data_IF_820045427283
#
_entry.id   IF_820045427283
#
_cell.length_a   1.000
_cell.length_b   1.000
_cell.length_c   1.000
_cell.angle_alpha   90.00
_cell.angle_beta   90.00
_cell.angle_gamma   90.00
#
_symmetry.space_group_name_H-M   'P 1'
#
loop_
_entity.id
_entity.type
_entity.pdbx_description
1 polymer ?
#
# COMPACT_ATOMS: atom_id res chain seq x y z
N UNK A 1 24.05 22.50 50.70
CA UNK A 1 22.75 22.05 50.08
C UNK A 1 23.23 21.20 48.70
N UNK A 2 22.87 19.87 48.65
CA UNK A 2 23.36 19.12 47.66
C UNK A 2 21.79 18.63 46.57
N UNK A 3 22.33 19.39 45.43
CA UNK A 3 21.07 19.25 44.10
C UNK A 3 21.17 18.28 43.64
N UNK A 4 20.66 17.16 43.63
CA UNK A 4 19.96 15.86 42.93
C UNK A 4 19.89 15.56 41.47
N UNK A 5 20.90 15.36 40.36
CA UNK A 5 20.24 15.22 39.06
C UNK A 5 19.44 14.68 39.03
N UNK A 6 18.45 14.78 38.58
CA UNK A 6 17.30 14.55 37.96
C UNK A 6 17.89 13.00 36.93
N UNK A 7 17.07 11.65 37.31
CA UNK A 7 17.75 10.95 35.96
C UNK A 7 17.39 11.23 34.91
N UNK A 8 18.07 11.91 34.05
CA UNK A 8 17.83 11.59 32.72
C UNK A 8 18.63 10.44 31.93
N UNK A 9 16.88 9.33 31.92
CA UNK A 9 17.80 8.70 30.62
C UNK A 9 16.50 7.68 30.85
N UNK A 10 15.20 8.57 30.99
CA UNK A 10 14.26 7.55 30.50
C UNK A 10 14.07 6.95 28.90
N UNK A 11 15.55 5.79 28.21
CA UNK A 11 15.33 5.35 27.57
C UNK A 11 14.15 4.44 27.15
N UNK A 12 12.81 5.67 26.90
CA UNK A 12 11.82 4.83 26.39
C UNK A 12 12.41 3.93 25.47
N UNK A 13 12.31 2.27 25.18
CA UNK A 13 12.44 1.67 24.45
C UNK A 13 11.63 2.06 23.22
N UNK A 14 12.26 1.82 21.83
CA UNK A 14 11.71 2.14 20.92
C UNK A 14 10.31 1.63 20.79
N UNK A 15 9.25 1.97 20.43
CA UNK A 15 8.05 1.56 20.33
C UNK A 15 8.12 -0.01 19.29
N UNK A 16 8.03 -1.20 19.23
CA UNK A 16 8.05 -2.05 18.59
C UNK A 16 7.23 -1.76 17.42
N UNK A 17 7.97 -1.18 16.21
CA UNK A 17 7.65 -1.29 15.10
C UNK A 17 6.85 -2.02 14.70
N UNK A 18 5.26 -1.50 14.72
CA UNK A 18 4.18 -2.38 14.31
C UNK A 18 4.77 -3.24 12.88
N UNK A 19 5.08 -4.16 12.83
CA UNK A 19 5.08 -5.08 11.55
C UNK A 19 3.80 -5.63 10.82
N UNK A 20 3.84 -4.55 9.63
CA UNK A 20 2.66 -5.10 8.86
C UNK A 20 2.62 -6.80 8.54
N UNK A 21 1.51 -7.20 8.54
CA UNK A 21 1.20 -8.44 8.24
C UNK A 21 1.42 -8.73 6.98
N UNK A 22 1.82 -7.77 6.14
CA UNK A 22 2.38 -8.31 4.80
C UNK A 22 3.51 -8.68 4.83
N UNK A 23 4.37 -8.92 6.10
CA UNK A 23 5.90 -8.95 6.54
C UNK A 23 5.30 -9.83 7.45
N UNK A 24 4.69 -10.55 7.93
CA UNK A 24 4.87 -11.95 8.70
C UNK A 24 4.10 -13.32 8.12
N UNK A 25 4.73 -13.79 8.10
CA UNK A 25 4.44 -14.93 7.20
C UNK A 25 3.28 -15.79 7.53
N UNK A 26 2.62 -16.06 6.63
CA UNK A 26 1.08 -16.99 6.81
C UNK A 26 0.26 -16.47 5.23
N UNK A 27 -0.75 -16.88 5.61
CA UNK A 27 -1.85 -16.59 4.81
C UNK A 27 -2.79 -15.37 4.86
N UNK A 28 -3.39 -14.45 4.17
CA UNK A 28 -3.73 -12.98 4.40
C UNK A 28 -4.68 -13.33 3.65
N UNK A 29 -5.50 -12.83 3.79
CA UNK A 29 -7.03 -12.68 3.31
C UNK A 29 -6.97 -11.24 2.07
N UNK A 30 -7.27 -10.81 0.93
CA UNK A 30 -6.69 -9.36 0.80
C UNK A 30 -8.00 -8.47 0.30
N UNK A 31 -8.81 -7.52 0.77
CA UNK A 31 -9.45 -7.01 0.58
C UNK A 31 -9.59 -5.61 -0.08
N UNK A 32 -10.65 -5.17 -1.42
CA UNK A 32 -10.26 -4.32 -1.51
C UNK A 32 -11.51 -2.82 -1.30
N UNK A 33 -11.87 -2.20 -1.01
CA UNK A 33 -13.08 -1.26 -0.86
C UNK A 33 -13.47 -1.30 -2.29
N UNK A 34 -14.99 -0.91 -2.34
CA UNK A 34 -15.41 -1.02 -4.05
C UNK A 34 -15.15 0.07 -3.51
N UNK A 35 -14.78 1.09 -5.20
CA UNK A 35 -15.16 2.30 -5.91
C UNK A 35 -16.30 2.76 -7.13
N UNK A 36 -16.77 3.34 -7.38
CA UNK A 36 -17.91 3.69 -8.37
C UNK A 36 -16.70 3.82 -9.89
N UNK A 37 -15.51 3.99 -9.73
CA UNK A 37 -14.80 4.36 -10.69
C UNK A 37 -13.79 3.39 -10.82
N UNK A 38 -13.46 2.17 -9.78
CA UNK A 38 -12.71 0.97 -9.76
C UNK A 38 -12.94 -0.01 -8.61
N UNK A 39 -14.41 -0.48 -9.63
CA UNK A 39 -14.82 -1.61 -8.77
C UNK A 39 -14.42 -2.85 -8.41
N UNK A 40 -12.99 -2.72 -9.07
CA UNK A 40 -11.72 -4.05 -8.46
C UNK A 40 -10.29 -3.14 -8.60
N UNK A 41 -9.90 -4.23 -7.57
CA UNK A 41 -8.18 -3.31 -7.51
C UNK A 41 -7.51 -3.66 -9.04
N UNK A 42 -7.91 -4.89 -10.12
CA UNK A 42 -7.84 -4.79 -11.52
C UNK A 42 -8.12 -3.10 -12.28
N UNK A 43 -9.10 -2.82 -11.99
CA UNK A 43 -9.93 -1.31 -12.42
C UNK A 43 -9.12 -0.57 -11.85
N UNK A 44 -9.23 -0.35 -10.91
CA UNK A 44 -7.74 0.55 -10.02
C UNK A 44 -6.67 0.59 -11.00
N UNK A 45 -6.07 -0.53 -10.99
CA UNK A 45 -4.30 -0.53 -11.88
C UNK A 45 -4.80 -0.26 -13.31
N UNK A 46 -5.76 -0.50 -13.73
CA UNK A 46 -5.84 -0.14 -15.06
C UNK A 46 -6.27 1.05 -15.39
N UNK A 47 -6.85 2.23 -14.62
CA UNK A 47 -7.31 3.04 -14.77
C UNK A 47 -6.57 4.32 -14.10
N UNK A 48 -5.92 3.80 -13.22
CA UNK A 48 -4.48 4.92 -12.35
C UNK A 48 -3.00 4.50 -12.80
N UNK A 49 -2.58 3.75 -13.21
CA UNK A 49 -1.19 3.35 -13.25
C UNK A 49 -1.05 2.40 -14.77
N UNK A 50 -1.71 2.04 -15.58
CA UNK A 50 -1.65 1.44 -16.68
C UNK A 50 -1.71 2.32 -17.67
N UNK A 51 -2.60 3.89 -18.13
CA UNK A 51 -2.59 4.85 -18.45
C UNK A 51 -1.64 5.71 -18.40
N UNK A 52 -0.83 5.26 -17.51
CA UNK A 52 -0.13 6.58 -17.36
C UNK A 52 1.59 6.34 -17.95
N UNK A 53 1.80 4.76 -18.60
CA UNK A 53 2.86 4.17 -19.38
C UNK A 53 2.56 4.34 -20.51
N UNK A 54 3.64 4.97 -21.43
CA UNK A 54 3.69 5.63 -22.55
C UNK A 54 4.06 4.09 -23.80
N UNK A 55 4.69 3.01 -23.34
CA UNK A 55 4.81 1.71 -24.09
C UNK A 55 3.55 1.04 -23.48
N UNK A 56 2.34 -0.24 -23.99
CA UNK A 56 2.04 -1.45 -23.71
C UNK A 56 3.22 -2.44 -22.96
N UNK A 57 4.62 -2.29 -23.48
CA UNK A 57 5.64 -3.76 -22.89
C UNK A 57 5.35 -3.19 -21.58
N UNK A 58 5.95 -2.12 -21.10
CA UNK A 58 5.90 -1.82 -20.00
C UNK A 58 5.17 -1.24 -19.43
N UNK A 59 3.90 -1.45 -19.45
CA UNK A 59 2.79 -1.49 -18.86
C UNK A 59 2.47 -2.72 -18.64
N UNK A 60 2.46 -4.08 -19.30
CA UNK A 60 2.51 -5.43 -18.87
C UNK A 60 2.99 -5.88 -17.75
N UNK A 61 4.19 -5.17 -17.95
CA UNK A 61 5.58 -5.64 -17.25
C UNK A 61 4.92 -5.16 -15.82
N UNK A 62 4.46 -3.82 -15.60
CA UNK A 62 4.00 -3.13 -14.39
C UNK A 62 3.10 -4.19 -13.87
N UNK A 63 2.10 -4.45 -14.69
CA UNK A 63 0.46 -4.98 -14.10
C UNK A 63 1.55 -6.47 -13.86
N UNK A 64 1.96 -7.07 -14.22
CA UNK A 64 2.39 -8.47 -13.96
C UNK A 64 3.34 -8.49 -12.68
N UNK A 65 4.05 -7.37 -12.19
CA UNK A 65 4.62 -7.12 -10.92
C UNK A 65 3.81 -6.55 -9.62
N UNK A 66 2.62 -5.92 -10.12
CA UNK A 66 1.72 -5.43 -9.31
C UNK A 66 1.11 -6.87 -8.45
N UNK A 67 0.56 -7.41 -9.49
CA UNK A 67 0.14 -8.68 -9.01
C UNK A 67 0.94 -9.88 -8.58
N UNK A 68 1.91 -10.23 -8.74
CA UNK A 68 3.05 -10.71 -7.81
C UNK A 68 3.44 -10.43 -6.15
N UNK A 69 3.64 -8.79 -6.45
CA UNK A 69 3.65 -8.01 -4.98
C UNK A 69 2.33 -8.22 -4.23
N UNK A 70 1.20 -8.07 -4.87
CA UNK A 70 0.11 -8.24 -3.75
C UNK A 70 0.20 -10.01 -3.72
N UNK A 71 0.39 -10.76 -4.35
CA UNK A 71 0.38 -12.28 -3.77
C UNK A 71 1.72 -12.60 -3.02
N UNK A 72 2.48 -11.91 -2.85
CA UNK A 72 3.25 -11.83 -1.31
C UNK A 72 2.81 -11.10 -0.51
N UNK A 73 2.07 -9.92 -0.79
CA UNK A 73 1.75 -9.46 0.39
C UNK A 73 0.42 -10.51 1.11
N UNK A 74 -0.28 -11.58 0.69
CA UNK A 74 -1.10 -12.69 0.88
C UNK A 74 -0.16 -13.44 1.72
N UNK A 75 0.77 -13.82 1.14
CA UNK A 75 1.75 -14.67 1.59
C UNK A 75 2.62 -13.92 3.10
N UNK A 76 2.56 -12.98 3.55
CA UNK A 76 3.70 -12.40 4.80
C UNK A 76 4.56 -12.20 3.89
N UNK A 77 5.40 -12.15 2.92
CA UNK A 77 6.27 -12.00 2.06
C UNK A 77 7.15 -10.89 1.82
N UNK A 78 6.67 -9.56 1.96
CA UNK A 78 7.05 -8.31 2.15
C UNK A 78 7.73 -7.84 3.04
N UNK A 79 9.40 -7.62 2.16
CA UNK A 79 10.56 -6.88 3.63
C UNK A 79 9.86 -5.74 3.86
N UNK A 80 10.19 -5.37 5.20
CA UNK A 80 9.24 -4.22 5.90
C UNK A 80 9.89 -2.92 5.38
N UNK A 81 11.19 -2.66 5.15
CA UNK A 81 11.74 -1.49 4.82
C UNK A 81 11.39 -0.46 3.26
N UNK A 82 11.59 -1.57 2.36
CA UNK A 82 11.62 -1.18 0.99
C UNK A 82 10.28 -1.40 0.53
N UNK A 83 9.14 -2.38 1.15
CA UNK A 83 8.11 -2.51 0.02
C UNK A 83 7.01 -2.19 0.71
N UNK A 84 6.68 -2.38 2.15
CA UNK A 84 5.87 -1.93 2.94
C UNK A 84 6.30 -0.78 4.12
N UNK A 85 5.20 0.07 4.10
CA UNK A 85 5.70 1.51 5.05
C UNK A 85 4.54 1.53 6.46
N UNK A 86 4.90 2.06 7.20
CA UNK A 86 3.61 2.06 8.24
C UNK A 86 3.25 3.61 7.89
N UNK A 87 2.40 4.34 7.88
CA UNK A 87 1.98 5.47 7.27
C UNK A 87 1.76 6.67 8.84
N UNK A 88 2.83 7.85 9.02
CA UNK A 88 2.66 8.48 10.37
C UNK A 88 1.12 9.31 10.34
N UNK A 89 1.03 9.69 8.99
CA UNK A 89 -0.02 10.44 9.48
C UNK A 89 -1.34 10.12 9.25
N UNK A 90 -1.56 8.70 8.83
CA UNK A 90 -2.90 7.83 9.38
C UNK A 90 -2.14 6.75 10.20
N UNK A 91 -2.23 6.95 11.62
CA UNK A 91 -2.06 5.58 12.27
C UNK A 91 -3.18 4.71 11.76
N UNK A 92 -1.94 3.28 11.67
CA UNK A 92 -2.83 1.91 11.61
C UNK A 92 -3.22 1.89 10.13
N UNK A 93 -2.93 2.81 8.90
CA UNK A 93 -2.49 2.63 7.41
C UNK A 93 -1.12 2.15 7.20
N UNK A 94 -0.48 1.05 6.46
CA UNK A 94 0.51 0.48 5.92
C UNK A 94 0.30 1.11 4.25
N UNK A 95 1.38 1.62 3.51
CA UNK A 95 1.67 1.40 2.24
C UNK A 95 2.19 0.45 1.77
N UNK A 96 2.17 -0.53 1.00
CA UNK A 96 2.92 -1.03 -0.46
C UNK A 96 3.38 0.14 -1.81
N UNK A 97 4.84 -0.20 -1.99
CA UNK A 97 4.95 0.56 -2.58
C UNK A 97 5.66 -0.09 -4.09
N UNK A 98 6.00 0.85 -5.17
CA UNK A 98 5.97 0.28 -6.90
C UNK A 98 6.75 1.54 -7.09
N UNK A 99 7.50 1.24 -8.08
CA UNK A 99 8.98 2.20 -8.67
C UNK A 99 8.89 1.70 -10.28
N UNK A 100 8.45 2.15 -11.15
CA UNK A 100 8.75 1.74 -12.71
C UNK A 100 9.94 3.04 -13.59
N UNK A 101 10.44 2.44 -14.30
CA UNK A 101 10.88 3.14 -15.05
C UNK A 101 9.85 2.94 -16.52
N UNK A 102 9.85 4.57 -16.92
CA UNK A 102 8.92 4.74 -18.37
C UNK A 102 10.07 5.29 -18.94
N UNK A 103 10.33 5.09 -20.50
CA UNK A 103 10.89 5.92 -21.18
C UNK A 103 10.37 5.85 -22.34
N UNK A 104 10.02 7.96 -22.26
CA UNK A 104 9.01 8.32 -23.05
C UNK A 104 10.40 9.42 -23.71
N UNK A 105 10.19 9.44 -24.58
CA UNK A 105 10.94 11.05 -25.56
C UNK A 105 12.26 11.23 -25.62
N UNK A 106 13.21 10.14 -25.00
CA UNK A 106 14.79 9.93 -24.50
C UNK A 106 14.95 10.29 -22.85
N UNK A 107 13.98 10.91 -22.51
CA UNK A 107 13.89 11.16 -21.05
C UNK A 107 13.46 9.94 -19.85
N UNK A 108 14.63 9.96 -18.94
CA UNK A 108 13.60 9.04 -17.92
C UNK A 108 12.82 9.34 -17.15
N UNK A 109 11.63 9.14 -17.37
CA UNK A 109 10.30 9.18 -16.38
C UNK A 109 10.35 8.05 -15.49
N UNK A 110 9.45 8.13 -14.11
CA UNK A 110 9.32 7.41 -12.89
C UNK A 110 8.11 7.61 -12.78
N UNK A 111 7.56 6.29 -13.04
CA UNK A 111 5.61 5.84 -12.59
C UNK A 111 6.24 5.19 -11.11
N UNK A 112 5.30 6.41 -10.09
CA UNK A 112 5.27 5.42 -8.66
C UNK A 112 3.97 5.21 -8.11
N UNK A 113 3.90 4.04 -7.74
CA UNK A 113 2.20 3.30 -7.68
C UNK A 113 2.48 3.29 -6.00
N UNK A 114 1.20 3.70 -4.89
CA UNK A 114 1.31 3.28 -3.65
C UNK A 114 -0.06 2.70 -3.65
N UNK A 115 -0.52 1.60 -2.94
CA UNK A 115 -1.16 1.09 -2.13
C UNK A 115 -1.82 1.10 -0.73
N UNK A 116 -2.64 1.80 -0.32
CA UNK A 116 -3.05 2.00 1.32
C UNK A 116 -3.48 1.02 1.64
N UNK A 117 -3.32 0.21 2.63
CA UNK A 117 -4.28 -0.49 3.04
C UNK A 117 -4.07 -0.43 4.80
N UNK A 118 -5.51 -1.14 5.55
CA UNK A 118 -5.28 -1.11 6.65
C UNK A 118 -5.24 -2.96 6.87
N UNK A 119 -4.89 -3.20 7.99
CA UNK A 119 -4.50 -4.42 8.64
C UNK A 119 -5.49 -4.71 9.71
N UNK A 120 -6.42 -6.11 9.57
CA UNK A 120 -6.69 -6.80 10.68
C UNK A 120 -6.20 -7.84 11.56
N UNK A 121 -5.43 -7.72 12.46
CA UNK A 121 -4.39 -8.93 12.92
C UNK A 121 -5.29 -9.67 13.25
N UNK A 122 -6.46 -10.02 14.05
CA UNK A 122 -7.21 -11.32 14.36
C UNK A 122 -7.58 -12.04 13.08
N UNK A 123 -7.66 -11.70 11.96
CA UNK A 123 -8.31 -12.07 11.12
C UNK A 123 -7.17 -12.18 9.70
N UNK A 124 -6.61 -11.50 9.91
CA UNK A 124 -5.05 -11.64 8.94
C UNK A 124 -5.60 -11.06 7.69
N UNK A 125 -6.42 -10.04 7.79
CA UNK A 125 -6.70 -9.16 6.71
C UNK A 125 -6.62 -8.18 6.28
N UNK A 126 -6.12 -8.03 4.82
CA UNK A 126 -5.31 -6.76 3.93
C UNK A 126 -6.66 -6.47 3.74
N UNK A 127 -6.77 -4.56 3.89
CA UNK A 127 -7.92 -4.13 3.47
C UNK A 127 -7.37 -2.93 2.68
N UNK A 128 -7.22 -2.91 1.42
CA UNK A 128 -7.23 -2.12 0.40
C UNK A 128 -7.69 -0.79 0.14
N UNK A 129 -7.57 0.30 0.25
CA UNK A 129 -8.91 1.44 -0.15
C UNK A 129 -7.99 2.18 -1.38
N UNK A 130 -7.01 2.43 -1.70
CA UNK A 130 -6.57 3.53 -2.41
C UNK A 130 -4.97 3.31 -3.15
N UNK A 131 -5.06 3.13 -4.45
CA UNK A 131 -3.98 3.00 -5.47
C UNK A 131 -4.08 4.34 -5.85
N UNK A 132 -2.73 5.17 -5.47
CA UNK A 132 -1.82 6.22 -5.96
C UNK A 132 -0.96 5.97 -6.88
N UNK A 133 -1.02 6.56 -8.43
CA UNK A 133 -0.33 6.52 -8.83
C UNK A 133 0.15 8.05 -9.45
N UNK A 134 1.93 7.91 -9.63
CA UNK A 134 2.34 9.17 -9.80
C UNK A 134 3.03 9.47 -11.20
N UNK A 135 3.30 10.13 -12.12
CA UNK A 135 4.45 9.94 -13.08
C UNK A 135 4.58 11.61 -13.40
N UNK A 136 5.91 11.75 -13.04
CA UNK A 136 6.96 13.28 -12.83
C UNK A 136 5.99 14.54 -12.24
N UNK A 137 5.75 13.88 -10.89
CA UNK A 137 5.47 14.83 -9.77
C UNK A 137 6.82 16.29 -10.00
N UNK A 138 6.40 16.85 -9.57
CA UNK A 138 6.66 17.96 -9.78
C UNK A 138 7.87 18.51 -8.60
N UNK A 139 7.93 18.20 -7.34
CA UNK A 139 8.36 18.17 -6.69
C UNK A 139 8.22 16.58 -5.33
N UNK A 140 8.98 16.59 -4.08
CA UNK A 140 8.65 16.08 -2.72
C UNK A 140 7.89 16.34 -2.15
N UNK A 141 7.60 18.03 -2.10
CA UNK A 141 6.50 18.51 -1.36
C UNK A 141 5.44 17.98 -1.80
N UNK A 142 4.76 18.00 -2.86
CA UNK A 142 3.63 17.67 -3.45
C UNK A 142 3.72 16.01 -3.62
N UNK A 143 4.56 15.15 -3.61
CA UNK A 143 4.54 13.68 -3.37
C UNK A 143 3.93 13.67 -1.68
N UNK A 144 4.51 14.16 -1.28
CA UNK A 144 4.11 13.97 0.79
C UNK A 144 2.93 14.44 1.01
N UNK A 145 2.32 15.52 0.18
CA UNK A 145 1.04 16.27 0.37
C UNK A 145 -0.05 15.13 -0.51
N UNK A 146 0.25 14.59 -1.79
CA UNK A 146 -0.74 13.49 -2.04
C UNK A 146 -0.72 12.22 -1.48
N UNK A 147 0.63 12.07 -0.79
CA UNK A 147 0.42 10.64 0.14
C UNK A 147 -0.37 10.71 1.41
N UNK A 148 -0.16 11.35 2.07
CA UNK A 148 -0.80 12.11 3.64
C UNK A 148 -2.25 11.87 3.14
N UNK A 149 -2.72 12.25 1.72
CA UNK A 149 -4.38 12.98 1.60
C UNK A 149 -4.59 11.66 1.20
N UNK A 150 -3.86 10.65 0.21
CA UNK A 150 -4.10 9.61 0.20
C UNK A 150 -4.26 8.39 1.19
N UNK A 151 -3.40 8.27 2.50
CA UNK A 151 -3.22 7.77 3.33
C UNK A 151 -4.33 7.70 4.52
N UNK A 152 -4.68 9.22 4.56
CA UNK A 152 -6.15 9.67 5.50
C UNK A 152 -7.36 9.27 4.68
N UNK A 153 -7.56 9.17 3.14
CA UNK A 153 -8.76 8.99 2.59
C UNK A 153 -9.27 7.89 2.81
N UNK A 154 -7.92 6.82 2.53
CA UNK A 154 -8.34 5.12 2.62
C UNK A 154 -8.42 5.13 4.22
N UNK A 155 -8.19 5.27 5.25
CA UNK A 155 -8.03 5.28 6.74
C UNK A 155 -9.81 4.79 6.92
N UNK A 156 -10.48 6.77 6.21
CA UNK A 156 -11.77 7.01 6.90
C UNK A 156 -12.63 6.03 5.82
N UNK A 157 -12.61 6.10 4.27
CA UNK A 157 -12.82 4.63 3.56
C UNK A 157 -13.18 3.43 4.22
N UNK A 158 -11.66 3.13 4.77
CA UNK A 158 -12.00 1.59 5.12
C UNK A 158 -13.15 1.65 6.65
N UNK A 159 -12.75 2.55 7.62
CA UNK A 159 -13.57 3.05 8.92
C UNK A 159 -14.85 3.20 8.19
N UNK A 160 -15.01 3.93 7.24
CA UNK A 160 -16.80 3.87 7.13
C UNK A 160 -17.38 2.43 6.15
N UNK A 161 -16.61 1.77 5.40
CA UNK A 161 -17.04 -0.05 5.05
C UNK A 161 -16.88 -0.58 6.25
N UNK A 162 -17.16 -0.53 7.53
CA UNK A 162 -17.52 -1.85 8.32
C UNK A 162 -17.97 -2.67 7.91
N UNK A 163 -16.58 -4.02 8.30
CA UNK A 163 -16.97 -5.55 7.50
C UNK A 163 -18.28 -6.18 7.36
N UNK A 164 -19.64 -5.65 8.07
CA UNK A 164 -21.14 -6.11 8.61
C UNK A 164 -21.97 -5.63 7.28
N UNK A 165 -21.61 -4.68 6.39
CA UNK A 165 -22.09 -3.84 5.34
C UNK A 165 -21.52 -5.08 4.37
N UNK A 166 -22.43 -6.50 4.14
CA UNK A 166 -22.38 -7.34 3.02
C UNK A 166 -22.13 -7.52 1.86
N UNK A 167 -22.10 -5.75 1.00
CA UNK A 167 -21.32 -5.48 -0.02
C UNK A 167 -19.86 -4.66 -0.44
N UNK A 168 -19.72 -3.93 0.88
CA UNK A 168 -18.83 -2.90 0.74
C UNK A 168 -17.19 -3.62 0.01
N UNK A 169 -16.96 -4.64 0.42
CA UNK A 169 -15.30 -5.08 -0.19
C UNK A 169 -15.96 -6.41 -1.06
N UNK A 170 -14.64 -6.02 -1.78
CA UNK A 170 -13.95 -7.35 -3.00
C UNK A 170 -13.00 -8.06 -2.07
N UNK A 171 -13.09 -9.13 -2.08
CA UNK A 171 -11.91 -10.61 -1.95
C UNK A 171 -11.61 -11.05 -3.45
N UNK A 172 -10.16 -10.97 -3.26
CA UNK A 172 -8.78 -10.85 -4.28
C UNK A 172 -8.47 -11.97 -4.19
N UNK A 173 -9.53 -13.13 -4.78
CA UNK A 173 -8.84 -14.33 -5.05
C UNK A 173 -7.83 -14.65 -6.04
N UNK A 174 -6.46 -14.80 -5.37
CA UNK A 174 -5.32 -15.33 -6.54
C UNK A 174 -5.55 -16.17 -7.15
N UNK A 175 -5.93 -16.52 -8.46
CA UNK A 175 -5.65 -17.31 -9.70
C UNK A 175 -4.48 -17.91 -9.50
N UNK A 176 -4.21 -19.05 -8.46
CA UNK A 176 -3.05 -19.31 -8.27
C UNK A 176 -3.13 -20.58 -9.46
N UNK A 177 -2.89 -20.36 -10.39
CA UNK A 177 -1.99 -21.80 -11.64
C UNK A 177 -2.10 -22.80 -10.21
N UNK A 178 -3.11 -23.40 -10.15
CA UNK A 178 -2.52 -24.70 -9.16
C UNK A 178 -1.51 -25.64 -10.24
N UNK A 179 -0.69 -25.40 -10.75
CA UNK A 179 0.44 -26.32 -11.07
C UNK A 179 0.26 -27.68 -9.96
N UNK A 180 -0.79 -28.38 -10.26
CA UNK A 180 -0.36 -29.44 -9.42
C UNK A 180 0.66 -30.15 -9.82
#
# INVERSE_FOLDING_TARGET
MSVMPLPSDVHVAPRPVKRSICSVPGQNRFFWVKSSNAPTLFDAFTTYVWERFTDDYQASMAEAEFYARIQRAMRGQLVPVEQVKPMHEAPGVFEIRWNWHDYASGKKQYIGARLFHMEKVMERWIIAAYLMCKKSDTDDLSTYFKQTGGAKSAKHAVEESEPDRANAWEEYRSDEFTLS
#
